data_IF_203270203220
#
_entry.id   IF_203270203220
#
_cell.length_a   1.000
_cell.length_b   1.000
_cell.length_c   1.000
_cell.angle_alpha   90.00
_cell.angle_beta   90.00
_cell.angle_gamma   90.00
#
_symmetry.space_group_name_H-M   'P 1'
#
loop_
_entity.id
_entity.type
_entity.pdbx_description
1 polymer ?
#
# COMPACT_ATOMS: atom_id res chain seq x y z
N UNK A 1 -17.73 22.40 2.27
CA UNK A 1 -17.47 21.40 2.55
C UNK A 1 -17.12 20.16 2.92
N UNK A 2 -17.26 20.08 2.32
CA UNK A 2 -17.17 19.06 3.24
C UNK A 2 -17.05 17.51 2.64
N UNK A 3 -16.02 17.70 3.11
CA UNK A 3 -15.08 15.63 3.32
C UNK A 3 -16.28 15.28 4.13
N UNK A 4 -17.00 14.17 3.17
CA UNK A 4 -18.12 12.97 4.01
C UNK A 4 -17.10 12.58 4.97
N UNK A 5 -18.02 12.13 6.14
CA UNK A 5 -17.80 11.40 7.31
C UNK A 5 -17.58 10.36 7.18
N UNK A 6 -16.17 9.84 7.37
CA UNK A 6 -16.58 8.44 7.06
C UNK A 6 -16.98 7.51 8.38
N UNK A 7 -17.35 6.26 8.27
CA UNK A 7 -17.82 5.68 9.07
C UNK A 7 -17.55 4.56 9.81
N UNK A 8 -17.51 3.71 10.58
CA UNK A 8 -16.84 2.04 10.96
C UNK A 8 -17.14 1.53 9.60
N UNK A 9 -18.40 1.49 9.06
CA UNK A 9 -18.48 0.34 7.99
C UNK A 9 -18.00 0.65 6.93
N UNK A 10 -17.78 1.72 6.53
CA UNK A 10 -17.00 2.28 5.36
C UNK A 10 -15.75 1.06 5.17
N UNK A 11 -15.31 1.02 3.83
CA UNK A 11 -14.30 0.09 3.54
C UNK A 11 -13.10 1.19 3.13
N UNK A 12 -11.92 0.95 3.34
CA UNK A 12 -10.94 1.96 3.27
C UNK A 12 -9.76 1.26 2.78
N UNK A 13 -9.18 1.93 1.80
CA UNK A 13 -8.16 1.14 1.35
C UNK A 13 -6.63 2.47 1.89
N UNK A 14 -5.60 2.23 2.31
CA UNK A 14 -5.00 3.29 2.65
C UNK A 14 -3.37 2.46 1.91
N UNK A 15 -2.93 3.90 0.97
CA UNK A 15 -1.26 3.51 0.60
C UNK A 15 -0.49 4.61 0.53
N UNK A 16 0.88 4.39 1.10
CA UNK A 16 1.63 5.53 0.99
C UNK A 16 2.72 5.09 1.85
N UNK A 17 3.45 5.79 2.36
CA UNK A 17 4.89 5.66 3.14
C UNK A 17 4.21 5.31 4.62
N UNK A 18 5.41 5.27 5.59
CA UNK A 18 4.53 5.09 7.27
C UNK A 18 3.62 5.71 7.49
N UNK A 19 3.27 6.92 7.51
CA UNK A 19 2.31 7.16 7.59
C UNK A 19 1.01 6.91 7.53
N UNK A 20 0.85 6.06 6.06
CA UNK A 20 -0.34 4.91 5.94
C UNK A 20 -0.87 4.34 6.99
N UNK A 21 0.53 3.56 6.86
CA UNK A 21 0.79 2.46 7.93
C UNK A 21 0.26 2.74 9.42
N UNK A 22 0.69 3.83 9.66
CA UNK A 22 0.24 4.33 11.15
C UNK A 22 -1.32 4.71 11.45
N UNK A 23 -1.51 5.49 10.09
CA UNK A 23 -3.39 6.05 10.10
C UNK A 23 -3.94 4.95 10.14
N UNK A 24 -3.37 3.97 9.20
CA UNK A 24 -4.37 2.34 9.13
C UNK A 24 -3.99 1.61 10.31
N UNK A 25 -3.39 2.00 11.21
CA UNK A 25 -3.50 0.53 12.71
C UNK A 25 -4.50 1.87 13.66
N UNK A 26 -4.31 2.90 13.78
CA UNK A 26 -5.39 4.08 14.10
C UNK A 26 -6.44 3.87 14.07
N UNK A 27 -6.87 4.16 12.86
CA UNK A 27 -8.38 3.96 12.00
C UNK A 27 -8.65 2.45 12.56
N UNK A 28 -8.00 1.21 12.34
CA UNK A 28 -8.09 -0.44 12.22
C UNK A 28 -8.34 -0.30 14.04
N UNK A 29 -7.57 0.52 15.19
CA UNK A 29 -8.18 0.42 17.12
C UNK A 29 -9.40 1.20 17.14
N UNK A 30 -9.75 1.67 16.37
CA UNK A 30 -10.77 2.54 16.09
C UNK A 30 -12.07 1.92 15.57
N UNK A 31 -11.90 0.43 14.91
CA UNK A 31 -13.00 -0.19 14.80
C UNK A 31 -13.04 -0.09 12.72
N UNK A 32 -12.12 0.93 12.41
CA UNK A 32 -12.79 1.09 11.17
C UNK A 32 -12.20 -0.03 9.96
N UNK A 33 -13.03 -0.42 8.72
CA UNK A 33 -12.22 -1.56 7.88
C UNK A 33 -11.45 -1.10 7.43
N UNK A 34 -10.18 -1.21 7.00
CA UNK A 34 -8.55 -1.27 6.39
C UNK A 34 -8.08 -2.03 5.99
N UNK A 35 -8.10 -1.83 4.71
CA UNK A 35 -6.70 -2.39 4.18
C UNK A 35 -5.70 -1.40 4.13
N UNK A 36 -4.52 -1.42 3.70
CA UNK A 36 -3.36 -1.24 4.42
C UNK A 36 -2.00 -1.34 3.63
N UNK A 37 -1.25 -0.88 2.82
CA UNK A 37 -0.21 -0.64 2.09
C UNK A 37 -0.03 -2.37 1.56
N UNK A 38 -0.86 -2.77 0.59
CA UNK A 38 -0.76 -4.11 -0.06
C UNK A 38 0.29 -4.43 -0.75
N UNK A 39 1.46 -3.47 -1.04
CA UNK A 39 2.06 -3.75 -1.27
C UNK A 39 3.60 -3.63 -0.35
N UNK A 40 3.20 -2.97 1.02
CA UNK A 40 4.14 -2.44 1.67
C UNK A 40 4.40 -0.98 1.90
N UNK A 41 5.03 -0.88 2.69
CA UNK A 41 5.03 0.69 2.14
C UNK A 41 6.09 1.37 1.09
N UNK A 42 5.18 2.24 0.58
CA UNK A 42 5.74 2.88 -0.70
C UNK A 42 6.14 4.82 -0.27
N UNK A 43 7.02 5.00 -0.51
CA UNK A 43 7.30 6.70 -0.54
C UNK A 43 7.06 7.46 -2.03
N UNK A 44 7.06 6.73 -2.83
CA UNK A 44 7.48 7.60 -4.41
C UNK A 44 5.82 7.18 -5.31
N UNK A 45 5.24 8.37 -5.48
CA UNK A 45 4.00 8.85 -5.87
C UNK A 45 3.38 7.97 -6.84
N UNK A 46 4.73 7.91 -8.10
CA UNK A 46 4.60 6.43 -9.37
C UNK A 46 4.22 4.93 -8.88
N UNK A 47 5.02 5.06 -7.70
CA UNK A 47 4.86 3.64 -7.29
C UNK A 47 3.69 3.17 -6.86
N UNK A 48 3.31 4.16 -5.96
CA UNK A 48 1.65 4.02 -5.44
C UNK A 48 0.66 3.98 -6.56
N UNK A 49 1.36 4.77 -7.66
CA UNK A 49 0.09 4.88 -8.67
C UNK A 49 -0.02 3.34 -9.48
N UNK A 50 1.71 2.72 -9.54
CA UNK A 50 1.38 1.71 -10.58
C UNK A 50 1.37 0.80 -9.57
N UNK A 51 1.34 0.85 -8.14
CA UNK A 51 0.73 -0.41 -7.35
C UNK A 51 -0.62 -0.47 -7.94
N UNK A 52 -1.73 1.04 -7.46
CA UNK A 52 -2.81 0.95 -7.71
C UNK A 52 -3.28 0.33 -9.16
N UNK A 53 -2.35 0.46 -10.07
CA UNK A 53 -2.86 -0.04 -11.09
C UNK A 53 -3.10 -1.44 -11.17
N UNK A 54 -2.12 -1.98 -10.71
CA UNK A 54 -1.89 -3.68 -10.86
C UNK A 54 -3.32 -3.96 -10.00
N UNK A 55 -3.40 -3.47 -9.12
CA UNK A 55 -4.31 -4.00 -7.56
C UNK A 55 -6.13 -4.09 -8.70
N UNK A 56 -5.97 -2.85 -9.36
CA UNK A 56 -7.36 -2.89 -10.02
C UNK A 56 -7.15 -4.03 -11.29
N UNK A 57 -6.06 -4.10 -11.72
CA UNK A 57 -6.09 -4.88 -12.94
C UNK A 57 -6.10 -6.42 -13.07
N UNK A 58 -5.74 -7.00 -10.88
CA UNK A 58 -5.51 -8.05 -10.83
C UNK A 58 -4.92 -8.93 -11.03
N UNK A 59 -3.33 -7.91 -11.44
CA UNK A 59 -2.13 -8.81 -11.33
C UNK A 59 -2.00 -9.82 -11.06
N UNK A 60 -0.98 -10.61 -11.81
CA UNK A 60 -0.72 -12.06 -10.54
C UNK A 60 0.55 -12.27 -11.59
N UNK A 61 2.06 -11.97 -10.59
CA UNK A 61 3.35 -12.32 -10.31
C UNK A 61 3.20 -13.72 -10.28
N UNK A 62 4.96 -13.72 -11.26
CA UNK A 62 5.48 -15.24 -11.59
C UNK A 62 6.59 -14.78 -11.60
N UNK A 63 7.70 -16.30 -11.60
CA UNK A 63 8.85 -16.30 -11.25
C UNK A 63 9.67 -15.26 -12.40
N UNK A 64 9.10 -14.78 -13.24
CA UNK A 64 9.76 -13.62 -13.96
C UNK A 64 9.42 -12.53 -13.08
N UNK A 65 8.86 -11.91 -12.49
CA UNK A 65 8.48 -10.90 -11.68
C UNK A 65 9.60 -10.53 -10.73
N UNK A 66 10.22 -11.58 -10.22
CA UNK A 66 11.10 -10.84 -8.95
C UNK A 66 12.25 -12.12 -8.94
N UNK A 67 13.54 -11.38 -8.17
CA UNK A 67 14.89 -11.77 -8.50
C UNK A 67 15.72 -11.92 -7.48
N UNK A 68 16.70 -12.98 -7.48
CA UNK A 68 17.28 -13.15 -6.04
C UNK A 68 18.41 -12.10 -5.98
N UNK A 69 18.56 -11.57 -4.97
CA UNK A 69 19.58 -11.00 -4.42
C UNK A 69 19.62 -11.16 -2.77
N UNK A 70 21.33 -11.25 -2.53
CA UNK A 70 21.50 -11.36 -0.92
C UNK A 70 20.79 -13.21 -0.52
N UNK A 71 20.75 -14.01 -1.80
CA UNK A 71 20.08 -14.47 -1.25
C UNK A 71 18.33 -15.04 -1.31
N UNK A 72 17.74 -13.47 -0.91
CA UNK A 72 16.44 -13.48 -0.82
C UNK A 72 15.76 -13.09 -1.63
N UNK A 73 14.38 -13.54 -2.44
CA UNK A 73 14.11 -13.11 -3.71
C UNK A 73 13.39 -12.08 -3.47
N UNK A 74 13.49 -11.13 -3.94
CA UNK A 74 12.89 -10.14 -4.21
C UNK A 74 11.75 -9.44 -5.34
N UNK A 75 10.86 -8.51 -4.94
CA UNK A 75 9.78 -7.72 -6.33
C UNK A 75 10.54 -6.68 -6.15
N UNK A 76 10.54 -5.88 -6.88
CA UNK A 76 10.87 -4.63 -7.74
C UNK A 76 9.95 -3.39 -6.84
N UNK A 77 8.48 -4.06 -6.67
CA UNK A 77 7.80 -2.97 -6.61
C UNK A 77 7.22 -3.55 -5.11
N UNK A 78 7.38 -3.99 -4.30
CA UNK A 78 7.28 -4.34 -3.38
C UNK A 78 8.18 -3.99 -2.27
N UNK A 79 8.00 -3.79 -0.73
CA UNK A 79 8.85 -3.77 0.48
C UNK A 79 9.35 -4.99 0.84
N UNK A 80 10.74 -4.59 1.37
CA UNK A 80 11.29 -6.14 1.45
C UNK A 80 10.64 -6.99 2.52
N UNK A 81 9.67 -6.75 3.15
CA UNK A 81 8.94 -7.81 3.94
C UNK A 81 8.11 -8.38 3.55
N UNK A 82 8.55 -8.28 2.00
CA UNK A 82 7.22 -9.75 0.86
C UNK A 82 8.58 -10.78 1.00
N UNK A 83 9.99 -10.36 0.67
CA UNK A 83 10.93 -10.95 0.21
C UNK A 83 11.37 -12.11 1.62
N UNK A 84 11.61 -13.01 0.74
CA UNK A 84 12.05 -14.44 1.67
C UNK A 84 13.09 -15.45 0.80
N UNK A 85 13.72 -16.85 1.29
CA UNK A 85 14.50 -17.54 0.69
C UNK A 85 13.80 -18.04 -0.34
N UNK A 86 12.26 -18.41 -0.72
CA UNK A 86 12.09 -18.83 -1.54
C UNK A 86 11.06 -18.49 -2.25
N UNK A 87 11.13 -18.73 -3.26
CA UNK A 87 10.28 -17.87 -4.33
C UNK A 87 8.97 -17.91 -4.51
N UNK A 88 8.66 -19.32 -4.14
CA UNK A 88 7.04 -19.78 -3.79
C UNK A 88 6.34 -18.75 -3.19
N UNK A 89 7.22 -18.75 -1.67
CA UNK A 89 6.69 -17.63 -0.51
C UNK A 89 6.57 -16.59 -0.88
N UNK A 90 7.32 -16.24 -1.80
CA UNK A 90 7.60 -14.63 -2.22
C UNK A 90 6.36 -14.41 -3.27
N UNK A 91 5.96 -15.30 -3.71
CA UNK A 91 4.71 -15.25 -4.60
C UNK A 91 3.70 -14.93 -4.28
N UNK A 92 3.64 -16.72 -3.26
CA UNK A 92 2.49 -16.65 -2.48
C UNK A 92 1.85 -15.33 -1.63
N UNK A 93 2.70 -14.72 -0.79
CA UNK A 93 2.84 -13.21 -0.09
C UNK A 93 2.20 -12.41 -1.15
N UNK A 94 3.12 -12.05 -1.91
CA UNK A 94 2.45 -10.38 -3.21
C UNK A 94 1.43 -11.23 -3.77
N UNK A 95 0.88 -12.46 -4.09
CA UNK A 95 0.02 -12.75 -4.78
C UNK A 95 -1.27 -12.43 -3.97
N UNK A 96 -1.60 -12.84 -2.85
CA UNK A 96 -2.74 -13.17 -1.91
C UNK A 96 -2.69 -12.00 -1.51
N UNK A 97 -1.79 -10.74 -1.24
CA UNK A 97 -2.31 -9.26 -0.95
C UNK A 97 -2.86 -8.95 -1.98
N UNK A 98 -2.46 -8.90 -3.20
CA UNK A 98 -2.66 -7.84 -4.59
C UNK A 98 -4.42 -8.62 -4.43
N UNK A 99 -4.78 -10.16 -4.47
CA UNK A 99 -5.93 -10.88 -4.70
C UNK A 99 -6.61 -10.00 -3.60
N UNK A 100 -6.54 -10.22 -2.75
CA UNK A 100 -7.33 -9.50 -1.46
C UNK A 100 -7.40 -8.14 -1.56
N UNK A 101 -6.54 -6.97 -1.91
CA UNK A 101 -6.89 -5.90 -2.28
C UNK A 101 -7.81 -5.98 -3.91
N UNK A 102 -7.54 -6.53 -4.42
CA UNK A 102 -8.47 -6.24 -5.34
C UNK A 102 -9.66 -6.75 -5.50
N UNK A 103 -9.87 -7.64 -5.05
CA UNK A 103 -11.31 -8.39 -4.59
C UNK A 103 -12.26 -7.40 -3.30
N UNK A 104 -11.34 -6.66 -2.87
CA UNK A 104 -12.07 -5.68 -2.37
C UNK A 104 -12.52 -4.28 -2.56
N UNK A 105 -12.01 -4.05 -4.32
CA UNK A 105 -12.04 -3.14 -4.83
C UNK A 105 -13.88 -2.94 -4.57
N UNK A 106 -14.19 -3.68 -4.90
CA UNK A 106 -15.86 -3.68 -5.50
C UNK A 106 -16.82 -2.84 -3.90
N UNK A 107 -16.49 -3.15 -3.12
CA UNK A 107 -16.45 -2.45 -1.74
C UNK A 107 -15.98 -1.71 -1.44
N UNK A 108 -15.14 -0.57 -1.92
CA UNK A 108 -14.16 0.18 -1.24
C UNK A 108 -14.75 1.60 -1.24
N UNK A 109 -15.29 2.51 -0.50
CA UNK A 109 -15.55 3.59 -0.70
C UNK A 109 -15.01 4.43 -0.19
N UNK A 110 -13.74 4.65 0.15
CA UNK A 110 -12.27 5.90 0.45
C UNK A 110 -10.72 5.06 0.24
N UNK A 111 -10.51 5.71 -0.80
CA UNK A 111 -9.05 5.51 -1.11
C UNK A 111 -8.02 6.81 -0.57
N UNK A 112 -7.07 6.25 0.67
CA UNK A 112 -6.64 7.33 0.95
C UNK A 112 -4.67 7.18 0.90
N UNK A 113 -4.60 8.13 0.07
CA UNK A 113 -3.68 7.96 -0.68
C UNK A 113 -2.17 9.12 0.42
N UNK A 114 -1.35 8.36 1.19
CA UNK A 114 -0.34 9.08 2.26
C UNK A 114 0.58 8.97 1.82
N UNK A 115 1.14 10.37 0.91
CA UNK A 115 2.76 10.14 0.35
C UNK A 115 3.52 11.72 1.08
N UNK A 116 4.81 11.32 1.24
CA UNK A 116 5.21 11.87 1.92
C UNK A 116 6.54 13.03 1.66
N UNK A 117 6.18 13.98 1.24
CA UNK A 117 6.59 15.06 0.33
C UNK A 117 7.64 15.94 1.49
N UNK A 118 8.78 15.65 1.51
CA UNK A 118 9.76 16.03 2.68
C UNK A 118 9.53 17.23 2.59
N UNK A 119 9.81 17.80 1.17
CA UNK A 119 10.25 19.40 1.09
C UNK A 119 8.94 20.17 0.89
N UNK A 120 7.81 19.83 0.77
CA UNK A 120 6.60 20.52 1.33
C UNK A 120 6.53 20.81 2.73
N UNK A 121 6.27 19.77 3.48
CA UNK A 121 6.37 19.66 5.06
C UNK A 121 7.62 20.27 5.64
N UNK A 122 8.49 20.58 5.23
CA UNK A 122 9.48 21.18 5.79
C UNK A 122 9.43 22.75 5.24
N UNK A 123 9.39 23.06 4.22
CA UNK A 123 8.78 24.39 4.12
C UNK A 123 8.07 25.09 4.65
N UNK A 124 6.50 24.41 5.21
CA UNK A 124 5.37 24.65 5.75
C UNK A 124 5.75 24.89 7.47
N UNK A 125 7.02 23.66 7.83
CA UNK A 125 7.34 23.88 9.13
C UNK A 125 8.13 25.23 9.46
N UNK A 126 9.03 25.87 8.33
CA UNK A 126 9.76 26.87 8.78
C UNK A 126 9.11 28.02 8.40
N UNK A 127 7.20 27.91 7.66
CA UNK A 127 6.99 28.86 7.83
C UNK A 127 6.49 29.59 6.25
N UNK A 128 7.89 28.93 5.58
CA UNK A 128 8.23 29.52 3.97
C UNK A 128 7.32 29.20 3.04
N UNK A 129 6.15 28.54 3.31
CA UNK A 129 5.00 28.39 2.63
C UNK A 129 4.06 29.33 2.99
#
# INVERSE_FOLDING_TARGET
SSMPLLSQENNLLLMGSCFASEMGQRLADAKFRCDVNPYGVLYNPFSISAALREIIAGRCYNENDIFLFHELWHSAMHHGSFSSVSAEETLAGINGRLKSAHERLDRLDCLLLLSDLPGFMKNKKDGEL
#
